data_IF_529790243400
#
_entry.id   IF_529790243400
#
_cell.length_a   1.000
_cell.length_b   1.000
_cell.length_c   1.000
_cell.angle_alpha   90.00
_cell.angle_beta   90.00
_cell.angle_gamma   90.00
#
_symmetry.space_group_name_H-M   'P 1'
#
loop_
_entity.id
_entity.type
_entity.pdbx_description
1 polymer ?
#
# COMPACT_ATOMS: atom_id res chain seq x y z
N UNK A 1 16.46 -12.23 -13.65
CA UNK A 1 15.24 -11.56 -13.49
C UNK A 1 15.04 -10.46 -13.80
N UNK A 2 14.31 -10.25 -14.96
CA UNK A 2 13.80 -8.80 -15.40
C UNK A 2 12.70 -8.63 -14.18
N UNK A 3 12.88 -7.24 -13.58
CA UNK A 3 12.54 -6.67 -13.26
C UNK A 3 11.23 -6.05 -13.95
N UNK A 4 9.66 -6.83 -14.06
CA UNK A 4 8.59 -6.29 -14.74
C UNK A 4 8.71 -4.68 -14.52
N UNK A 5 8.87 -4.01 -15.51
CA UNK A 5 8.60 -2.22 -15.24
C UNK A 5 7.17 -2.38 -14.76
N UNK A 6 7.03 -1.33 -13.58
CA UNK A 6 5.97 -0.65 -13.02
C UNK A 6 4.81 -0.53 -14.48
N UNK A 7 5.21 0.30 -15.16
CA UNK A 7 4.01 0.14 -16.56
C UNK A 7 4.10 -0.61 -17.60
N UNK A 8 4.59 -2.03 -17.74
CA UNK A 8 4.49 -3.01 -18.06
C UNK A 8 2.75 -3.02 -18.87
N UNK A 9 2.35 -3.77 -19.94
CA UNK A 9 1.18 -3.93 -20.10
C UNK A 9 0.31 -4.77 -19.56
N UNK A 10 1.16 -5.49 -19.08
CA UNK A 10 0.73 -6.85 -17.89
C UNK A 10 0.46 -6.83 -16.63
N UNK A 11 1.39 -6.08 -16.28
CA UNK A 11 1.62 -4.93 -14.92
C UNK A 11 0.31 -4.17 -14.60
N UNK A 12 0.16 -3.34 -15.74
CA UNK A 12 -1.22 -2.19 -15.27
C UNK A 12 -2.78 -3.37 -16.22
N UNK A 13 -2.49 -4.55 -16.89
CA UNK A 13 -3.65 -5.28 -16.77
C UNK A 13 -3.98 -5.99 -15.58
N UNK A 14 -2.65 -6.63 -14.87
CA UNK A 14 -3.02 -7.19 -13.53
C UNK A 14 -3.54 -6.31 -12.44
N UNK A 15 -3.11 -5.03 -12.25
CA UNK A 15 -3.40 -4.58 -11.24
C UNK A 15 -4.86 -3.90 -11.77
N UNK A 16 -5.63 -3.98 -12.77
CA UNK A 16 -6.65 -3.36 -13.58
C UNK A 16 -8.04 -4.37 -12.84
N UNK A 17 -7.25 -5.90 -13.26
CA UNK A 17 -8.17 -7.34 -12.88
C UNK A 17 -8.16 -7.52 -11.82
N UNK A 18 -7.09 -6.85 -10.47
CA UNK A 18 -7.28 -7.21 -9.15
C UNK A 18 -7.87 -5.92 -8.64
N UNK A 19 -8.04 -4.42 -9.26
CA UNK A 19 -9.37 -3.76 -8.86
C UNK A 19 -10.30 -3.69 -9.28
N UNK A 20 -10.89 -4.19 -10.70
CA UNK A 20 -11.99 -5.02 -11.02
C UNK A 20 -12.84 -5.96 -9.82
N UNK A 21 -11.83 -6.82 -9.54
CA UNK A 21 -12.14 -7.88 -8.20
C UNK A 21 -12.68 -7.33 -6.85
N UNK A 22 -11.44 -6.76 -6.69
CA UNK A 22 -11.80 -6.43 -5.26
C UNK A 22 -12.22 -4.57 -4.64
N UNK A 23 -12.42 -4.29 -5.79
CA UNK A 23 -13.40 -2.83 -5.57
C UNK A 23 -14.51 -2.99 -6.89
N UNK A 24 -15.08 -4.21 -6.85
CA UNK A 24 -16.14 -4.63 -7.92
C UNK A 24 -17.12 -3.37 -7.29
N UNK A 25 -17.71 -3.16 -5.76
CA UNK A 25 -18.52 -2.71 -5.39
C UNK A 25 -18.46 -0.54 -5.83
N UNK A 26 -17.31 -0.16 -6.39
CA UNK A 26 -16.48 1.11 -6.93
C UNK A 26 -17.41 0.93 -8.36
N UNK A 27 -17.00 0.15 -9.09
CA UNK A 27 -17.49 0.01 -10.21
C UNK A 27 -19.18 -0.29 -10.41
N UNK A 28 -19.54 -1.17 -10.12
CA UNK A 28 -21.24 -1.33 -10.27
C UNK A 28 -21.88 0.19 -9.44
N UNK A 29 -21.16 1.27 -8.54
CA UNK A 29 -22.06 2.27 -8.27
C UNK A 29 -22.07 3.16 -9.39
N UNK A 30 -21.03 3.25 -10.10
CA UNK A 30 -20.52 4.12 -11.43
C UNK A 30 -21.72 3.86 -12.62
N UNK A 31 -22.40 2.69 -12.53
CA UNK A 31 -23.29 2.63 -13.54
C UNK A 31 -22.64 0.89 -13.85
N UNK A 32 -22.71 1.04 -15.27
CA UNK A 32 -22.52 -0.60 -16.51
C UNK A 32 -21.06 -0.45 -16.55
N UNK A 33 -20.74 -1.59 -15.87
CA UNK A 33 -19.00 -1.54 -16.10
C UNK A 33 -18.88 -2.74 -17.73
N UNK A 34 -18.86 -1.74 -18.72
CA UNK A 34 -18.39 -2.08 -19.70
C UNK A 34 -16.88 -1.93 -20.05
N UNK A 35 -16.65 -2.53 -21.44
CA UNK A 35 -15.02 -2.94 -22.04
C UNK A 35 -14.62 -1.04 -21.82
N UNK A 36 -15.69 -0.52 -22.35
CA UNK A 36 -15.42 1.24 -22.61
C UNK A 36 -14.84 1.99 -21.28
N UNK A 37 -15.44 1.43 -20.09
CA UNK A 37 -15.09 2.16 -18.95
C UNK A 37 -13.72 1.37 -18.78
N UNK A 38 -13.66 0.35 -18.73
CA UNK A 38 -12.34 -0.22 -18.45
C UNK A 38 -11.33 0.41 -19.23
N UNK A 39 -11.17 0.12 -20.57
CA UNK A 39 -10.39 0.59 -21.33
C UNK A 39 -9.94 2.18 -21.32
N UNK A 40 -10.49 2.77 -21.00
CA UNK A 40 -10.47 3.95 -20.12
C UNK A 40 -9.70 4.21 -18.97
N UNK A 41 -10.08 3.41 -17.79
CA UNK A 41 -8.94 3.21 -16.70
C UNK A 41 -7.92 2.62 -17.01
N UNK A 42 -7.65 1.49 -17.70
CA UNK A 42 -6.06 1.23 -17.92
C UNK A 42 -5.45 2.26 -18.83
N UNK A 43 -5.95 3.00 -19.79
CA UNK A 43 -5.40 4.72 -20.64
C UNK A 43 -4.57 5.05 -19.02
N UNK A 44 -5.92 5.92 -18.41
CA UNK A 44 -5.28 6.82 -17.31
C UNK A 44 -4.52 6.21 -16.39
N UNK A 45 -4.43 4.95 -15.69
CA UNK A 45 -3.74 4.06 -15.42
C UNK A 45 -1.95 4.31 -16.34
N UNK A 46 -2.01 3.42 -17.67
CA UNK A 46 -0.71 4.07 -17.95
C UNK A 46 -0.33 5.27 -18.17
N UNK A 47 -1.10 6.33 -18.51
CA UNK A 47 -0.72 7.55 -18.09
C UNK A 47 -0.38 8.32 -16.61
N UNK A 48 -0.61 7.13 -15.73
CA UNK A 48 -0.15 8.07 -14.58
C UNK A 48 0.78 7.53 -14.57
N UNK A 49 1.06 6.06 -14.44
CA UNK A 49 2.39 5.28 -14.09
C UNK A 49 3.41 5.58 -14.84
N UNK A 50 2.99 6.49 -16.18
CA UNK A 50 4.12 6.54 -17.07
C UNK A 50 4.53 8.30 -16.46
N UNK A 51 3.60 8.75 -16.12
CA UNK A 51 4.12 10.36 -15.66
C UNK A 51 5.02 10.35 -14.48
N UNK A 52 4.66 9.23 -13.64
CA UNK A 52 5.13 9.11 -11.97
C UNK A 52 6.56 8.30 -11.91
N UNK A 53 6.78 7.79 -12.79
CA UNK A 53 7.34 6.40 -13.05
C UNK A 53 8.69 6.58 -12.63
N UNK A 54 9.43 7.61 -12.48
CA UNK A 54 10.46 7.77 -11.24
C UNK A 54 10.64 7.79 -10.17
N UNK A 55 9.21 8.53 -9.44
CA UNK A 55 8.59 8.00 -8.40
C UNK A 55 8.46 6.89 -7.61
N UNK A 56 7.76 6.49 -8.66
CA UNK A 56 7.26 5.18 -8.13
C UNK A 56 9.01 3.79 -7.94
N UNK A 57 9.94 4.19 -9.34
CA UNK A 57 11.36 3.53 -9.20
C UNK A 57 12.22 4.16 -7.79
N UNK A 58 12.06 5.37 -7.35
CA UNK A 58 12.52 5.64 -6.25
C UNK A 58 11.59 5.01 -4.92
N UNK A 59 10.50 4.71 -4.91
CA UNK A 59 10.05 4.33 -3.67
C UNK A 59 9.86 2.89 -3.88
N UNK A 60 9.98 2.13 -4.86
CA UNK A 60 9.95 0.66 -4.60
C UNK A 60 10.83 0.06 -3.85
N UNK A 61 11.87 0.59 -3.59
CA UNK A 61 13.55 0.16 -2.81
C UNK A 61 13.18 0.77 -1.40
N UNK A 62 11.77 1.06 -1.05
CA UNK A 62 11.89 2.01 0.49
C UNK A 62 10.71 0.93 0.74
N UNK A 63 10.89 0.71 2.05
CA UNK A 63 10.20 -0.65 2.93
C UNK A 63 9.74 0.31 4.27
N UNK A 64 8.45 0.06 4.82
CA UNK A 64 7.69 0.71 5.28
C UNK A 64 8.58 1.15 6.91
N UNK A 65 8.86 -0.11 7.36
CA UNK A 65 10.05 -0.09 8.63
C UNK A 65 11.22 0.98 8.80
N UNK A 66 11.66 0.67 7.40
CA UNK A 66 13.15 1.81 7.41
C UNK A 66 13.02 3.17 7.05
N UNK A 67 11.78 3.62 6.43
CA UNK A 67 11.84 4.72 6.08
C UNK A 67 11.48 5.81 6.42
N UNK A 68 12.55 7.16 6.16
CA UNK A 68 11.91 8.51 6.60
C UNK A 68 11.11 9.30 5.92
N UNK A 69 9.98 9.77 6.19
CA UNK A 69 8.74 10.57 4.85
C UNK A 69 9.67 11.43 4.96
N UNK A 70 10.45 12.13 5.47
CA UNK A 70 10.87 13.10 5.20
C UNK A 70 12.15 13.58 4.56
N UNK A 71 13.16 12.25 4.21
CA UNK A 71 13.96 12.22 3.45
C UNK A 71 13.43 12.50 2.06
N UNK A 72 13.91 13.14 1.27
CA UNK A 72 14.15 14.21 -0.07
C UNK A 72 15.28 12.76 -1.25
N UNK A 73 14.06 12.47 -2.10
CA UNK A 73 14.46 11.67 -3.14
C UNK A 73 15.15 12.38 -4.24
N UNK A 74 15.96 12.13 -4.42
CA UNK A 74 17.27 12.40 -5.90
C UNK A 74 16.32 11.48 -7.06
N UNK A 75 16.20 12.49 -8.11
CA UNK A 75 16.69 13.81 -8.49
C UNK A 75 15.54 14.54 -8.12
N UNK A 76 14.20 14.10 -7.71
CA UNK A 76 13.21 14.93 -7.78
C UNK A 76 13.31 16.58 -6.81
N UNK A 77 14.17 16.24 -5.94
CA UNK A 77 14.11 17.28 -4.89
C UNK A 77 13.09 17.47 -3.82
N UNK A 78 11.98 16.57 -3.95
CA UNK A 78 10.40 16.76 -2.96
C UNK A 78 11.38 15.02 -1.88
N UNK A 79 10.17 14.99 -0.96
CA UNK A 79 10.37 14.43 0.41
C UNK A 79 9.51 13.25 -0.57
N UNK A 80 9.92 11.86 0.90
CA UNK A 80 8.97 10.61 0.63
C UNK A 80 7.85 10.83 0.45
N UNK A 81 7.34 11.70 1.44
CA UNK A 81 5.86 12.15 1.97
C UNK A 81 5.19 12.91 0.54
N UNK A 82 6.36 14.06 0.39
CA UNK A 82 5.20 14.65 -1.10
C UNK A 82 5.09 13.57 -2.07
N UNK A 83 6.18 12.65 -2.30
CA UNK A 83 5.85 11.43 -3.45
C UNK A 83 4.97 10.85 -3.53
N UNK A 84 4.68 10.05 -2.17
CA UNK A 84 3.29 9.57 -1.68
C UNK A 84 2.06 10.31 -1.70
N UNK A 85 2.09 11.09 -1.58
CA UNK A 85 0.72 12.42 -1.73
C UNK A 85 0.64 12.77 -2.98
N UNK A 86 1.36 13.01 -4.18
CA UNK A 86 1.30 12.61 -5.60
C UNK A 86 0.88 12.22 -6.25
N UNK A 87 1.56 10.68 -5.74
CA UNK A 87 1.02 9.07 -6.49
C UNK A 87 -0.37 8.97 -5.94
N UNK A 88 -0.47 9.34 -4.88
CA UNK A 88 -1.86 8.32 -4.45
C UNK A 88 -3.38 9.80 -5.03
N UNK A 89 -2.82 11.28 -4.71
CA UNK A 89 -3.88 12.08 -5.68
C UNK A 89 -3.93 11.63 -6.88
N UNK A 90 -3.14 11.15 -7.53
CA UNK A 90 -2.85 10.86 -9.17
C UNK A 90 -3.91 9.94 -9.82
N UNK A 91 -3.75 9.20 -8.50
CA UNK A 91 -4.56 7.73 -8.61
C UNK A 91 -6.09 7.67 -8.14
N UNK A 92 -5.67 8.71 -7.28
CA UNK A 92 -7.70 8.92 -6.60
C UNK A 92 -8.43 9.25 -7.31
N UNK A 93 -7.76 10.61 -8.23
CA UNK A 93 -8.90 10.70 -9.36
C UNK A 93 -9.84 9.96 -9.95
N UNK A 94 -9.51 8.82 -10.76
CA UNK A 94 -10.13 7.99 -11.40
C UNK A 94 -10.40 7.02 -10.74
N UNK A 95 -9.30 6.03 -9.51
CA UNK A 95 -9.52 5.05 -9.17
C UNK A 95 -10.27 5.15 -7.65
N UNK A 96 -11.02 6.51 -7.27
CA UNK A 96 -11.25 6.33 -5.66
C UNK A 96 -10.37 6.17 -4.64
N UNK A 97 -10.61 6.77 -3.64
CA UNK A 97 -9.39 6.34 -2.41
C UNK A 97 -8.74 5.46 -2.20
N UNK A 98 -10.39 4.21 -2.39
CA UNK A 98 -9.45 2.79 -1.85
C UNK A 98 -8.91 2.25 -3.73
N UNK A 99 -9.31 2.88 -4.86
CA UNK A 99 -8.49 2.17 -5.65
C UNK A 99 -7.42 2.44 -5.32
N UNK A 100 -7.32 3.63 -5.41
CA UNK A 100 -5.91 4.54 -5.50
C UNK A 100 -4.62 3.75 -4.29
N UNK A 101 -5.41 3.44 -3.71
CA UNK A 101 -4.65 2.41 -2.40
C UNK A 101 -4.40 1.74 -2.52
N UNK A 102 -5.62 0.91 -3.38
CA UNK A 102 -5.05 -0.43 -3.51
C UNK A 102 -3.65 -0.90 -5.08
N UNK A 103 -3.78 0.42 -5.51
CA UNK A 103 -2.92 0.39 -6.81
C UNK A 103 -1.75 0.71 -6.07
N UNK A 104 -1.97 1.54 -5.27
CA UNK A 104 -0.65 1.86 -5.17
C UNK A 104 0.12 0.15 -3.76
N UNK A 105 -0.34 -0.01 -3.10
CA UNK A 105 -0.10 -1.45 -2.11
C UNK A 105 0.91 -2.31 -3.05
N UNK A 106 -0.28 -2.36 -4.50
CA UNK A 106 0.30 -3.89 -5.59
C UNK A 106 1.61 -3.26 -6.20
N UNK A 107 1.94 -1.73 -6.48
CA UNK A 107 3.23 -1.21 -6.59
C UNK A 107 4.09 -1.18 -5.68
N UNK A 108 3.91 -0.59 -4.92
CA UNK A 108 5.02 -0.87 -3.59
C UNK A 108 4.64 -1.66 -2.07
N UNK A 109 4.53 -2.58 -2.37
CA UNK A 109 4.33 -3.33 -1.67
C UNK A 109 4.89 -3.81 -0.27
N UNK A 110 6.08 -3.29 -0.33
CA UNK A 110 6.98 -3.34 0.69
C UNK A 110 6.86 -1.91 1.54
N UNK A 111 6.36 -0.73 1.06
CA UNK A 111 5.92 0.10 1.77
C UNK A 111 4.60 1.28 2.04
N UNK A 112 3.64 0.43 1.46
CA UNK A 112 2.26 0.60 1.05
C UNK A 112 1.33 -0.26 2.11
N UNK A 113 0.96 -0.19 3.03
CA UNK A 113 0.07 -0.94 3.36
C UNK A 113 -1.18 -0.70 2.92
N UNK A 114 -2.35 -1.63 2.75
CA UNK A 114 -3.54 -1.44 2.12
C UNK A 114 -4.82 -0.73 3.01
N UNK A 115 -5.23 0.15 2.54
CA UNK A 115 -6.08 0.89 3.06
C UNK A 115 -7.45 0.97 2.31
N UNK A 116 -8.65 0.39 2.62
CA UNK A 116 -10.32 0.31 2.34
C UNK A 116 -11.21 1.31 3.20
N UNK A 117 -11.95 1.26 3.09
CA UNK A 117 -13.45 2.48 4.06
C UNK A 117 -13.74 1.28 5.20
N UNK A 118 -13.14 0.38 5.44
CA UNK A 118 -13.17 -0.34 6.47
C UNK A 118 -12.25 -0.25 7.70
N UNK A 119 -10.79 -0.08 7.08
CA UNK A 119 -9.52 -0.06 8.03
C UNK A 119 -9.81 1.49 7.88
N UNK A 120 -10.17 2.37 6.91
CA UNK A 120 -10.18 3.78 7.29
C UNK A 120 -10.98 4.63 8.29
N UNK A 121 -12.52 3.64 8.55
CA UNK A 121 -13.13 4.47 9.66
C UNK A 121 -12.58 3.99 11.20
N UNK A 122 -12.04 2.90 10.71
CA UNK A 122 -11.12 2.64 12.49
C UNK A 122 -10.28 3.01 12.59
N UNK A 123 -9.44 4.17 11.68
CA UNK A 123 -8.45 4.88 12.44
C UNK A 123 -8.93 6.56 12.24
N UNK A 124 -10.60 6.49 11.88
CA UNK A 124 -11.26 8.01 11.66
C UNK A 124 -10.44 8.78 10.88
N UNK A 125 -9.78 8.50 9.78
CA UNK A 125 -9.11 8.90 8.78
C UNK A 125 -10.21 9.31 7.41
N UNK A 126 -9.39 10.43 7.45
CA UNK A 126 -10.46 11.07 5.81
C UNK A 126 -9.60 10.79 4.56
N UNK A 127 -10.59 10.39 3.65
CA UNK A 127 -10.52 9.54 2.75
C UNK A 127 -9.60 10.73 1.53
N UNK A 128 -8.58 11.15 2.33
CA UNK A 128 -7.42 12.17 1.15
C UNK A 128 -6.09 11.92 1.60
N UNK A 129 -5.34 12.09 0.58
CA UNK A 129 -3.97 12.39 0.59
C UNK A 129 -3.30 12.37 2.29
N UNK A 130 -4.00 13.32 2.98
CA UNK A 130 -3.41 13.94 4.17
C UNK A 130 -3.68 12.32 4.89
N UNK A 131 -5.16 12.47 5.04
CA UNK A 131 -5.31 10.55 6.01
C UNK A 131 -4.45 9.44 4.94
N UNK A 132 -4.44 9.46 3.94
CA UNK A 132 -3.42 8.45 3.37
C UNK A 132 -2.05 8.66 4.21
N UNK A 133 -1.19 9.56 4.01
CA UNK A 133 0.08 9.86 4.64
C UNK A 133 0.19 9.71 6.39
N UNK A 134 -0.81 10.06 6.98
CA UNK A 134 -1.07 9.66 8.45
C UNK A 134 -1.39 8.05 8.97
N UNK A 135 -2.15 7.50 7.74
CA UNK A 135 -2.16 6.43 8.30
C UNK A 135 -1.21 5.34 8.32
N UNK A 136 0.10 5.88 7.09
CA UNK A 136 1.26 5.09 6.84
C UNK A 136 2.44 5.46 7.98
N UNK A 137 2.50 6.68 8.76
CA UNK A 137 2.67 7.40 9.89
C UNK A 137 2.48 6.19 10.93
N UNK A 138 1.14 6.13 11.36
CA UNK A 138 0.70 5.50 12.36
C UNK A 138 1.18 4.00 11.42
N UNK A 139 1.23 3.27 10.71
CA UNK A 139 1.18 1.99 10.15
C UNK A 139 2.88 1.83 10.57
N UNK A 140 3.73 2.55 10.16
CA UNK A 140 5.22 2.56 10.57
C UNK A 140 5.38 2.83 12.16
N UNK A 141 4.50 3.53 13.12
CA UNK A 141 4.71 3.49 14.22
C UNK A 141 4.41 2.15 15.10
N UNK A 142 3.15 1.65 14.66
CA UNK A 142 2.62 0.34 15.18
C UNK A 142 3.95 -0.36 15.17
N UNK A 143 4.00 -0.92 13.60
CA UNK A 143 5.32 -1.69 13.01
C UNK A 143 6.63 -1.72 14.12
N UNK A 144 7.20 -0.57 14.28
CA UNK A 144 8.22 -0.24 15.16
C UNK A 144 8.12 -0.40 16.61
N UNK A 145 7.20 -0.10 16.97
CA UNK A 145 6.76 -0.90 18.45
C UNK A 145 6.33 -2.17 18.21
N UNK A 146 5.88 -3.30 17.58
CA UNK A 146 6.06 -4.67 18.08
C UNK A 146 7.53 -4.82 17.51
N UNK A 147 8.11 -4.37 16.71
CA UNK A 147 9.60 -5.12 16.02
C UNK A 147 10.28 -4.77 17.57
N UNK A 148 10.45 -3.70 18.14
CA UNK A 148 10.96 -3.05 19.66
C UNK A 148 10.59 -3.78 20.72
N UNK A 149 9.41 -4.63 20.59
CA UNK A 149 9.01 -5.67 21.64
C UNK A 149 9.15 -6.76 21.86
N UNK A 150 9.39 -7.17 20.21
CA UNK A 150 10.09 -8.51 20.03
C UNK A 150 11.12 -8.36 20.17
N UNK A 151 12.10 -7.65 20.35
CA UNK A 151 13.47 -7.86 20.10
C UNK A 151 13.97 -7.87 21.52
N UNK A 152 13.30 -7.05 22.46
CA UNK A 152 13.72 -6.90 23.64
C UNK A 152 13.00 -8.08 24.99
N UNK A 153 12.43 -9.31 24.45
CA UNK A 153 11.47 -10.16 24.46
C UNK A 153 12.19 -11.36 24.14
N UNK A 154 12.89 -11.57 22.81
CA UNK A 154 13.77 -12.56 22.28
C UNK A 154 15.34 -12.09 21.73
N UNK A 155 15.70 -10.72 21.74
CA UNK A 155 17.25 -10.60 21.34
C UNK A 155 16.55 -10.40 19.76
N UNK A 156 18.02 -9.93 19.18
CA UNK A 156 18.23 -10.15 17.70
C UNK A 156 18.32 -9.14 16.95
N UNK A 157 18.31 -8.69 16.26
CA UNK A 157 18.29 -7.67 14.75
C UNK A 157 16.76 -7.18 14.44
N UNK A 158 16.69 -6.11 14.06
CA UNK A 158 15.50 -6.56 13.44
C UNK A 158 14.75 -7.28 12.14
N UNK A 159 16.04 -7.32 11.02
CA UNK A 159 15.57 -7.88 10.20
C UNK A 159 15.39 -9.75 10.93
N UNK A 160 15.46 -10.01 11.76
CA UNK A 160 15.96 -11.15 12.68
C UNK A 160 14.44 -11.42 13.03
N UNK A 161 13.63 -10.17 13.60
CA UNK A 161 12.36 -10.15 14.35
C UNK A 161 11.68 -10.28 12.71
N UNK A 162 11.67 -9.61 11.94
CA UNK A 162 10.59 -9.61 10.56
C UNK A 162 10.48 -10.90 9.99
N UNK A 163 11.74 -11.50 9.89
CA UNK A 163 11.89 -12.87 9.32
C UNK A 163 11.18 -13.78 10.20
N UNK A 164 11.58 -13.73 11.76
CA UNK A 164 10.24 -14.45 12.53
C UNK A 164 9.13 -14.64 12.53
N UNK A 165 8.51 -13.25 12.17
CA UNK A 165 6.89 -12.67 12.55
C UNK A 165 6.31 -13.27 11.07
N UNK A 166 7.15 -13.08 9.61
CA UNK A 166 7.09 -13.79 8.61
C UNK A 166 6.76 -15.10 8.68
N UNK A 167 7.63 -16.03 9.12
CA UNK A 167 7.96 -17.41 9.02
C UNK A 167 6.82 -18.35 10.63
N UNK A 168 6.30 -16.80 11.48
CA UNK A 168 5.02 -17.78 12.13
C UNK A 168 3.83 -17.11 11.35
N UNK A 169 3.50 -16.40 10.73
CA UNK A 169 2.53 -16.32 10.10
C UNK A 169 1.97 -17.00 8.73
N UNK A 170 3.36 -17.05 7.97
CA UNK A 170 3.25 -17.79 6.55
C UNK A 170 3.90 -18.68 5.95
N UNK A 171 5.12 -19.51 7.31
CA UNK A 171 5.67 -20.47 6.99
C UNK A 171 7.38 -20.15 6.29
N UNK A 172 7.93 -21.30 6.65
CA UNK A 172 9.51 -21.13 5.94
C UNK A 172 9.66 -20.36 4.65
N UNK A 173 8.94 -20.99 3.86
CA UNK A 173 8.94 -20.88 2.28
C UNK A 173 8.16 -19.88 1.34
N UNK A 174 7.58 -18.99 2.40
CA UNK A 174 6.59 -17.61 1.76
C UNK A 174 6.96 -16.68 2.11
N UNK A 175 7.74 -16.08 0.52
CA UNK A 175 8.25 -14.32 1.17
C UNK A 175 7.30 -13.35 0.83
N UNK A 176 7.24 -12.83 1.74
CA UNK A 176 6.04 -11.84 1.92
C UNK A 176 6.68 -10.45 2.55
N UNK A 177 6.28 -9.13 2.10
CA UNK A 177 6.69 -7.56 2.98
C UNK A 177 5.41 -8.02 4.08
N UNK A 178 6.42 -7.38 5.10
CA UNK A 178 6.12 -7.04 6.34
C UNK A 178 4.62 -6.17 6.41
N UNK A 179 4.22 -5.23 5.44
CA UNK A 179 3.27 -4.78 4.95
C UNK A 179 1.85 -5.76 5.13
N UNK A 180 2.43 -7.04 4.41
CA UNK A 180 0.88 -8.28 4.17
C UNK A 180 0.60 -8.37 5.60
N UNK A 181 1.54 -8.16 6.43
CA UNK A 181 0.84 -9.13 8.09
C UNK A 181 -0.32 -7.37 8.57
N UNK A 182 0.81 -6.28 8.50
CA UNK A 182 -0.19 -5.12 8.85
C UNK A 182 -1.73 -5.30 8.16
N UNK A 183 -1.51 -5.55 6.79
CA UNK A 183 -2.70 -5.28 6.40
C UNK A 183 -3.69 -6.32 6.77
N UNK A 184 -3.25 -7.76 7.01
CA UNK A 184 -4.17 -8.87 8.02
C UNK A 184 -4.72 -8.50 8.85
N UNK A 185 -3.61 -7.49 9.55
CA UNK A 185 -4.26 -7.15 11.03
C UNK A 185 -5.12 -5.98 11.38
N UNK A 186 -5.10 -5.10 10.28
CA UNK A 186 -6.24 -4.00 9.90
C UNK A 186 -6.77 -4.54 9.58
N UNK A 187 -7.64 -5.59 8.66
CA UNK A 187 -8.42 -6.23 8.34
C UNK A 187 -9.28 -6.89 9.38
N UNK A 188 -8.53 -7.61 10.20
CA UNK A 188 -9.05 -8.18 11.68
C UNK A 188 -9.67 -7.00 12.30
N UNK A 189 -8.83 -5.70 12.37
CA UNK A 189 -9.64 -4.43 13.76
C UNK A 189 -10.40 -4.01 13.19
N UNK A 190 -10.61 -3.55 11.96
CA UNK A 190 -12.42 -3.62 10.95
C UNK A 190 -13.07 -4.13 10.79
N UNK A 191 -13.22 -5.81 10.70
CA UNK A 191 -14.22 -6.62 10.57
C UNK A 191 -14.43 -7.16 12.28
N UNK A 192 -13.32 -7.50 12.97
CA UNK A 192 -13.78 -8.31 14.21
C UNK A 192 -13.91 -7.05 15.31
N UNK A 193 -13.77 -5.84 15.16
CA UNK A 193 -13.25 -4.73 16.25
C UNK A 193 -11.90 -5.37 17.18
N UNK A 194 -11.71 -4.71 18.01
CA UNK A 194 -10.59 -5.02 19.14
C UNK A 194 -10.89 -6.25 19.51
N UNK A 195 -9.88 -7.47 19.37
CA UNK A 195 -9.84 -8.57 20.32
C UNK A 195 -9.75 -8.04 21.88
N UNK A 196 -10.36 -8.01 22.39
CA UNK A 196 -9.99 -7.54 24.10
C UNK A 196 -9.92 -5.68 24.18
N UNK A 197 -11.07 -5.16 24.17
CA UNK A 197 -11.07 -3.94 25.51
C UNK A 197 -11.40 -4.27 26.55
N UNK A 198 -11.03 -4.50 27.42
CA UNK A 198 -11.34 -4.95 28.63
C UNK A 198 -12.66 -4.17 29.05
#
# INVERSE_FOLDING_TARGET
>A
MHAHDVSSDEAIAGIMMLLLCWNAQYYYRQGRMDYQLVDHHIGLLREALSRHRHLLCSLKLRRLEEVDFDQTLCPSSITVREALCRLYRALSRFLGATGASKALHLLLPDLVVMWDSGIRGQYRLPATHVGFLRFHEFMQSELRQALRTYMADHGGTEREAIRAILRERYGEHVERPITKVLDEYNWVLAHLGRLGAP
#
